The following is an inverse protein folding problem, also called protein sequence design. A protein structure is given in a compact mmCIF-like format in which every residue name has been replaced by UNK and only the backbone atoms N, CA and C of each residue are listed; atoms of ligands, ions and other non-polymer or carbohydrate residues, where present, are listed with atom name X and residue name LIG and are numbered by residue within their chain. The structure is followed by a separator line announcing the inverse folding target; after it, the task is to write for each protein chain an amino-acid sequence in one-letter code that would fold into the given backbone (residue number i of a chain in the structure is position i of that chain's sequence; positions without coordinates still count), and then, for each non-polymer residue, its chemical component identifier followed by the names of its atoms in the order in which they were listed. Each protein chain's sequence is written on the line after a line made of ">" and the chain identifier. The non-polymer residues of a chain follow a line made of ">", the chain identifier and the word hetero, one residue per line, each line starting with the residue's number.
data_IF_257681584413
#
_entry.id   IF_257681584413
#
_cell.length_a   1.000
_cell.length_b   1.000
_cell.length_c   1.000
_cell.angle_alpha   90.00
_cell.angle_beta   90.00
_cell.angle_gamma   90.00
#
_symmetry.space_group_name_H-M   'P 1'
#
loop_
_entity.id
_entity.type
_entity.pdbx_description
1 polymer ?
#
# COMPACT_ATOMS: atom_id res chain seq x y z
N UNK A 1 -20.62 -13.56 -1.83
CA UNK A 1 -19.50 -13.96 -2.48
C UNK A 1 -18.64 -12.58 -2.09
N UNK A 2 -17.87 -12.50 -0.82
CA UNK A 2 -16.89 -11.37 -1.05
C UNK A 2 -15.64 -11.20 -1.90
N UNK A 3 -15.28 -10.46 -2.39
CA UNK A 3 -14.60 -9.80 -3.65
C UNK A 3 -13.22 -10.54 -3.44
N UNK A 4 -12.59 -11.87 -2.99
CA UNK A 4 -11.45 -12.79 -2.79
C UNK A 4 -10.24 -12.71 -4.32
N UNK A 5 -9.35 -12.09 -4.16
CA UNK A 5 -8.39 -11.62 -5.22
C UNK A 5 -7.15 -12.33 -4.78
N UNK A 6 -6.67 -13.22 -5.62
CA UNK A 6 -6.08 -14.10 -5.68
C UNK A 6 -4.74 -13.78 -7.04
N UNK A 7 -3.63 -12.98 -6.56
CA UNK A 7 -2.23 -12.96 -7.99
C UNK A 7 -1.23 -14.00 -7.24
N UNK A 8 -0.97 -14.52 -8.34
CA UNK A 8 -0.22 -15.77 -8.29
C UNK A 8 1.10 -15.27 -9.67
N UNK A 9 2.48 -14.96 -8.81
CA UNK A 9 3.16 -14.56 -9.54
C UNK A 9 4.15 -15.55 -9.14
N UNK A 10 4.66 -15.81 -10.61
CA UNK A 10 6.00 -16.90 -10.97
C UNK A 10 6.55 -16.30 -11.96
N UNK A 11 7.55 -16.80 -12.78
CA UNK A 11 8.42 -16.60 -13.82
C UNK A 11 9.96 -16.59 -13.67
N UNK A 12 10.66 -16.56 -15.07
CA UNK A 12 12.22 -16.59 -14.96
C UNK A 12 12.74 -15.98 -13.50
N UNK A 13 13.73 -16.74 -13.20
CA UNK A 13 14.67 -16.73 -12.00
C UNK A 13 15.43 -15.42 -12.47
N UNK A 14 15.75 -13.90 -11.87
CA UNK A 14 15.89 -12.70 -12.16
C UNK A 14 15.30 -11.81 -13.10
N UNK A 15 13.88 -11.93 -13.28
CA UNK A 15 12.79 -11.20 -14.08
C UNK A 15 11.87 -9.89 -13.32
N UNK A 16 12.71 -10.36 -11.81
CA UNK A 16 11.56 -9.22 -11.04
C UNK A 16 10.58 -9.39 -10.45
N UNK A 17 10.80 -10.69 -9.94
CA UNK A 17 9.21 -10.90 -9.75
C UNK A 17 9.25 -10.39 -8.26
N UNK A 18 10.36 -10.19 -7.52
CA UNK A 18 10.67 -9.47 -5.78
C UNK A 18 9.96 -8.21 -5.63
N UNK A 19 10.42 -7.33 -7.08
CA UNK A 19 9.46 -5.74 -7.54
C UNK A 19 8.58 -5.80 -7.54
N UNK A 20 7.84 -6.82 -8.34
CA UNK A 20 6.60 -7.03 -8.86
C UNK A 20 5.63 -7.13 -7.29
N UNK A 21 6.61 -8.19 -6.30
CA UNK A 21 5.58 -8.38 -5.16
C UNK A 21 5.46 -7.04 -4.48
N UNK A 22 6.94 -6.18 -4.09
CA UNK A 22 6.50 -5.09 -3.22
C UNK A 22 5.38 -3.83 -4.40
N UNK A 23 5.93 -3.93 -5.70
CA UNK A 23 4.60 -2.76 -5.93
C UNK A 23 2.91 -3.63 -5.72
N UNK A 24 2.98 -4.62 -5.54
CA UNK A 24 1.57 -5.30 -5.15
C UNK A 24 1.42 -5.10 -3.86
N UNK A 25 2.23 -5.06 -3.05
CA UNK A 25 1.85 -4.27 -1.46
C UNK A 25 1.82 -3.23 -1.85
N UNK A 26 2.17 -2.05 -2.21
CA UNK A 26 2.14 -0.53 -2.23
C UNK A 26 0.31 -0.61 -2.80
N UNK A 27 0.20 -1.75 -3.52
CA UNK A 27 -1.20 -1.30 -3.85
C UNK A 27 -2.79 -2.50 -2.99
N UNK A 28 -1.46 -2.66 -1.78
CA UNK A 28 -2.66 -2.86 -0.66
C UNK A 28 -2.94 -4.70 -0.79
N UNK A 29 -2.05 -5.13 -1.54
CA UNK A 29 -2.22 -6.86 -1.48
C UNK A 29 -1.13 -7.36 -0.29
N UNK A 30 -1.74 -8.42 0.56
CA UNK A 30 -0.94 -9.10 1.34
C UNK A 30 -0.07 -10.37 0.18
N UNK A 31 1.42 -10.22 0.84
CA UNK A 31 2.37 -10.96 0.16
C UNK A 31 3.08 -11.62 0.82
N UNK A 32 3.08 -12.96 0.16
CA UNK A 32 3.74 -14.36 0.72
C UNK A 32 5.09 -14.66 -0.50
N UNK A 33 5.95 -14.42 -0.04
CA UNK A 33 7.07 -14.61 -1.06
C UNK A 33 7.32 -16.14 -0.66
N UNK A 34 7.89 -16.24 -1.71
CA UNK A 34 8.61 -17.94 -1.66
C UNK A 34 7.85 -19.16 -1.20
N UNK A 35 6.18 -19.30 -1.34
CA UNK A 35 5.23 -20.13 -0.66
C UNK A 35 5.34 -21.50 -1.59
N UNK A 36 6.10 -22.44 -1.07
CA UNK A 36 6.02 -24.00 -1.74
C UNK A 36 4.80 -24.26 -2.44
N UNK A 37 4.29 -24.75 -3.25
CA UNK A 37 3.35 -25.14 -4.37
C UNK A 37 2.59 -26.06 -3.52
N UNK A 38 2.47 -27.12 -3.23
CA UNK A 38 2.00 -27.82 -2.07
C UNK A 38 1.10 -26.82 -1.13
N UNK A 39 1.41 -26.10 -0.72
CA UNK A 39 1.03 -25.56 0.30
C UNK A 39 -0.43 -24.18 -0.18
N UNK A 40 -0.16 -23.98 -1.70
CA UNK A 40 -1.31 -23.05 -2.03
C UNK A 40 -2.76 -22.95 -1.99
N UNK A 41 -2.79 -24.65 -1.77
CA UNK A 41 -4.42 -25.33 -1.72
C UNK A 41 -4.89 -24.58 -0.37
N UNK A 42 -3.88 -25.16 0.48
CA UNK A 42 -4.06 -24.97 2.15
C UNK A 42 -4.42 -23.42 2.57
N UNK A 43 -3.47 -22.53 1.94
CA UNK A 43 -3.64 -21.21 1.93
C UNK A 43 -4.84 -20.87 1.61
N UNK A 44 -5.23 -20.96 -0.01
CA UNK A 44 -6.42 -20.37 -0.10
C UNK A 44 -7.90 -20.91 0.60
N UNK A 45 -7.71 -21.68 1.29
CA UNK A 45 -8.83 -22.39 1.83
C UNK A 45 -9.06 -21.68 2.96
N UNK A 46 -7.67 -21.67 3.95
CA UNK A 46 -7.70 -20.47 5.07
C UNK A 46 -8.17 -19.35 4.69
N UNK A 47 -7.95 -18.48 3.67
CA UNK A 47 -7.88 -17.49 3.03
C UNK A 47 -9.79 -17.00 3.11
N UNK A 48 -10.18 -18.13 2.25
CA UNK A 48 -11.47 -18.00 1.45
C UNK A 48 -12.48 -18.30 3.03
N UNK A 49 -12.32 -18.70 4.04
CA UNK A 49 -12.78 -18.70 5.21
C UNK A 49 -12.71 -17.97 6.50
N UNK A 50 -11.47 -17.24 6.12
CA UNK A 50 -11.62 -15.82 6.90
C UNK A 50 -12.63 -15.01 6.92
N UNK A 51 -12.74 -14.70 8.29
CA UNK A 51 -13.85 -13.92 8.55
C UNK A 51 -12.99 -12.00 8.72
N UNK A 52 -11.85 -12.48 8.69
CA UNK A 52 -10.77 -10.91 8.55
C UNK A 52 -11.40 -10.25 7.29
N UNK A 53 -10.98 -9.01 6.83
CA UNK A 53 -11.52 -7.97 6.25
C UNK A 53 -10.02 -8.60 4.60
N UNK A 54 -9.18 -9.17 4.96
CA UNK A 54 -8.43 -9.83 4.08
C UNK A 54 -8.75 -10.47 2.56
N UNK A 55 -8.75 -9.65 1.82
CA UNK A 55 -9.63 -9.99 0.10
C UNK A 55 -8.37 -10.17 -0.72
N UNK A 56 -7.14 -9.38 -1.06
CA UNK A 56 -6.02 -9.31 -1.74
C UNK A 56 -5.26 -9.78 -1.40
N UNK A 57 -4.34 -11.48 -2.03
CA UNK A 57 -3.64 -11.80 -1.65
C UNK A 57 -2.86 -11.61 -2.64
N UNK A 58 -1.30 -11.91 -3.01
CA UNK A 58 -0.38 -12.19 -3.73
C UNK A 58 0.54 -13.42 -3.23
N UNK A 59 0.70 -14.12 -3.93
CA UNK A 59 2.17 -15.37 -3.55
C UNK A 59 2.70 -15.52 -4.71
N UNK A 60 3.93 -15.51 -4.74
CA UNK A 60 4.75 -15.36 -5.03
C UNK A 60 5.67 -16.90 -5.19
N UNK A 61 5.42 -17.87 -6.25
CA UNK A 61 6.00 -18.91 -6.13
C UNK A 61 7.67 -18.54 -7.09
N UNK A 62 8.95 -19.41 -6.13
CA UNK A 62 9.53 -19.25 -6.97
C UNK A 62 10.36 -20.65 -7.29
N UNK A 63 10.59 -21.25 -8.76
CA UNK A 63 10.87 -22.30 -8.98
C UNK A 63 12.37 -22.70 -8.33
N UNK A 64 12.78 -23.45 -7.97
CA UNK A 64 14.15 -23.98 -7.39
C UNK A 64 14.65 -25.48 -8.11
N UNK A 65 13.59 -26.31 -8.62
CA UNK A 65 14.20 -27.80 -8.92
C UNK A 65 12.76 -28.10 -9.85
N UNK A 66 13.02 -29.35 -10.34
CA UNK A 66 12.53 -30.04 -11.40
C UNK A 66 11.20 -30.54 -10.89
N UNK A 67 11.41 -31.22 -10.00
CA UNK A 67 10.01 -31.54 -8.94
C UNK A 67 9.05 -30.74 -9.10
N UNK A 68 9.71 -29.26 -8.62
CA UNK A 68 8.66 -28.13 -8.24
C UNK A 68 7.88 -28.35 -9.49
N UNK A 69 8.05 -28.32 -10.81
CA UNK A 69 7.33 -27.60 -12.00
C UNK A 69 5.82 -28.72 -12.17
N UNK A 70 6.14 -30.03 -11.63
CA UNK A 70 5.09 -30.63 -12.05
C UNK A 70 4.12 -30.92 -11.38
N UNK A 71 4.60 -30.18 -9.72
CA UNK A 71 3.92 -30.26 -8.85
C UNK A 71 3.29 -28.63 -8.86
N UNK A 72 3.81 -27.86 -9.50
CA UNK A 72 3.04 -26.35 -9.50
C UNK A 72 1.99 -26.35 -10.48
N UNK A 73 2.57 -27.20 -11.78
CA UNK A 73 0.93 -27.34 -12.57
C UNK A 73 -0.16 -28.40 -11.77
N UNK A 74 0.13 -29.04 -11.28
CA UNK A 74 -0.78 -30.15 -10.33
C UNK A 74 -1.30 -29.11 -9.84
N UNK A 75 -1.36 -28.22 -8.78
CA UNK A 75 -1.39 -27.39 -8.05
C UNK A 75 -2.67 -26.31 -8.44
N UNK A 76 -2.12 -26.31 -9.99
CA UNK A 76 -2.86 -25.41 -10.82
C UNK A 76 -4.08 -25.78 -10.95
N UNK A 77 -4.45 -27.07 -11.39
CA UNK A 77 -5.12 -27.66 -12.28
C UNK A 77 -6.35 -28.00 -10.83
N UNK A 78 -5.53 -28.40 -9.45
CA UNK A 78 -6.56 -28.37 -8.63
C UNK A 78 -6.78 -27.28 -7.85
N UNK A 79 -6.38 -25.98 -8.13
CA UNK A 79 -7.19 -24.65 -7.45
C UNK A 79 -8.39 -24.50 -8.88
N UNK A 80 -8.11 -24.87 -10.40
CA UNK A 80 -8.62 -24.55 -11.21
C UNK A 80 -10.04 -25.59 -11.25
N UNK A 81 -10.26 -26.80 -10.77
CA UNK A 81 -11.15 -27.67 -10.02
C UNK A 81 -11.65 -27.04 -9.43
N UNK A 82 -11.30 -26.63 -8.32
CA UNK A 82 -11.95 -25.57 -6.87
C UNK A 82 -12.66 -24.56 -7.55
N UNK A 83 -12.14 -24.00 -8.87
CA UNK A 83 -12.98 -22.77 -9.10
C UNK A 83 -12.51 -21.45 -8.84
N UNK A 84 -11.56 -21.58 -8.18
CA UNK A 84 -10.80 -20.67 -7.24
C UNK A 84 -10.95 -19.51 -8.10
N UNK A 85 -11.09 -18.17 -8.18
CA UNK A 85 -10.61 -16.78 -9.01
C UNK A 85 -8.85 -16.14 -8.73
N UNK A 86 -8.35 -16.45 -9.21
CA UNK A 86 -6.96 -15.70 -9.45
C UNK A 86 -6.51 -15.38 -10.68
N UNK A 87 -5.40 -14.94 -10.67
CA UNK A 87 -4.74 -14.37 -11.93
C UNK A 87 -3.22 -14.76 -11.76
N UNK A 88 -2.47 -15.35 -13.07
CA UNK A 88 -1.70 -15.67 -12.93
C UNK A 88 -0.59 -14.99 -13.75
N UNK A 89 0.29 -14.45 -13.30
CA UNK A 89 1.02 -13.29 -13.68
C UNK A 89 2.57 -13.44 -14.01
N UNK A 90 3.26 -13.61 -15.18
CA UNK A 90 4.21 -14.54 -15.25
C UNK A 90 5.13 -13.11 -15.67
N UNK A 91 6.48 -13.41 -14.74
CA UNK A 91 7.70 -12.43 -14.88
C UNK A 91 8.65 -13.21 -15.99
N UNK A 92 9.28 -12.40 -16.87
CA UNK A 92 10.01 -12.75 -17.97
C UNK A 92 11.07 -11.87 -18.10
N UNK A 93 12.10 -11.83 -19.00
CA UNK A 93 13.28 -11.15 -19.31
C UNK A 93 14.31 -11.70 -20.03
N UNK A 94 14.85 -11.62 -21.05
CA UNK A 94 15.63 -11.86 -22.18
C UNK A 94 16.77 -12.27 -21.53
N UNK A 95 17.64 -13.32 -22.14
CA UNK A 95 18.43 -14.32 -21.07
C UNK A 95 19.43 -13.10 -21.21
N UNK A 96 20.04 -12.19 -22.11
CA UNK A 96 21.25 -11.27 -21.89
C UNK A 96 20.86 -10.51 -20.89
N UNK A 97 19.50 -10.25 -20.50
CA UNK A 97 18.98 -9.10 -19.03
C UNK A 97 19.19 -10.21 -17.70
N UNK A 98 18.93 -11.25 -17.83
CA UNK A 98 19.19 -12.12 -16.71
C UNK A 98 20.08 -12.67 -16.52
N UNK A 99 21.55 -12.63 -17.41
CA UNK A 99 22.37 -12.93 -17.49
C UNK A 99 23.71 -11.89 -16.74
N UNK A 100 23.17 -10.31 -17.16
CA UNK A 100 23.76 -9.36 -16.66
C UNK A 100 22.93 -8.77 -15.28
N UNK A 101 22.05 -9.33 -14.83
CA UNK A 101 21.70 -9.08 -13.17
C UNK A 101 22.38 -10.01 -12.44
N UNK A 102 22.57 -11.20 -13.47
CA UNK A 102 23.37 -12.19 -12.04
C UNK A 102 24.64 -12.26 -11.86
N UNK A 103 25.29 -11.32 -12.96
CA UNK A 103 26.44 -10.62 -12.74
C UNK A 103 26.82 -9.81 -11.71
N UNK A 104 26.02 -8.87 -11.57
CA UNK A 104 25.55 -7.35 -10.82
C UNK A 104 25.49 -7.77 -9.42
N UNK A 105 24.62 -8.91 -9.40
CA UNK A 105 24.22 -9.36 -8.29
C UNK A 105 25.10 -10.38 -7.41
N UNK A 106 26.13 -11.25 -8.46
CA UNK A 106 27.29 -12.09 -8.20
C UNK A 106 26.38 -13.25 -7.20
N UNK A 107 25.14 -13.74 -7.70
CA UNK A 107 24.62 -14.42 -7.24
C UNK A 107 24.40 -15.79 -8.05
N UNK A 108 24.59 -17.33 -7.06
CA UNK A 108 24.24 -18.29 -8.55
C UNK A 108 23.31 -18.27 -9.04
N UNK A 109 23.21 -18.83 -10.19
CA UNK A 109 21.54 -19.48 -10.71
C UNK A 109 21.08 -20.63 -9.61
N UNK A 110 19.77 -20.59 -9.14
CA UNK A 110 18.68 -21.42 -8.56
C UNK A 110 19.10 -22.85 -9.01
N UNK A 111 18.70 -22.74 -9.95
CA UNK A 111 18.34 -24.28 -10.78
C UNK A 111 19.63 -25.46 -10.78
N UNK A 112 20.82 -24.63 -11.39
CA UNK A 112 21.72 -25.50 -10.87
C UNK A 112 23.16 -24.44 -10.51
N UNK A 113 23.77 -24.48 -9.55
CA UNK A 113 24.54 -23.88 -8.99
C UNK A 113 26.29 -24.28 -9.65
N UNK A 114 26.18 -25.26 -10.62
CA UNK A 114 27.51 -26.13 -11.55
C UNK A 114 27.18 -25.92 -12.70
N UNK A 115 26.35 -25.07 -13.41
CA UNK A 115 26.65 -24.47 -14.85
C UNK A 115 26.29 -23.29 -15.26
N UNK A 116 27.06 -23.30 -16.18
CA UNK A 116 26.75 -21.99 -16.45
C UNK A 116 25.42 -21.25 -16.19
N UNK A 117 25.00 -20.19 -16.03
CA UNK A 117 24.21 -19.09 -16.01
C UNK A 117 23.55 -19.00 -17.36
N UNK A 118 23.88 -19.08 -18.48
CA UNK A 118 23.26 -19.21 -19.82
C UNK A 118 22.44 -20.41 -19.86
N UNK A 119 22.83 -21.90 -19.61
CA UNK A 119 22.60 -22.99 -19.55
C UNK A 119 21.22 -23.23 -18.79
N UNK A 120 21.91 -23.02 -17.45
CA UNK A 120 20.65 -22.89 -16.22
C UNK A 120 19.29 -22.00 -16.79
N UNK A 121 19.58 -20.84 -18.00
CA UNK A 121 18.56 -20.12 -17.72
C UNK A 121 17.87 -21.22 -19.04
N UNK A 122 18.35 -21.59 -20.35
CA UNK A 122 17.91 -22.37 -20.86
C UNK A 122 16.66 -23.72 -20.04
N UNK A 123 17.36 -24.32 -19.61
CA UNK A 123 16.94 -25.27 -18.75
C UNK A 123 15.55 -24.78 -17.75
N UNK A 124 15.63 -23.50 -17.12
CA UNK A 124 14.54 -22.63 -16.54
C UNK A 124 13.27 -22.53 -17.22
N UNK A 125 13.56 -22.07 -18.34
CA UNK A 125 13.03 -21.33 -19.53
C UNK A 125 12.35 -22.43 -19.91
N UNK A 126 12.65 -24.32 -20.20
CA UNK A 126 11.95 -24.99 -20.78
C UNK A 126 10.79 -25.50 -19.86
N UNK A 127 11.55 -25.55 -19.02
CA UNK A 127 10.72 -26.05 -17.46
C UNK A 127 9.39 -25.20 -17.43
N UNK A 128 9.61 -23.91 -17.29
CA UNK A 128 8.32 -23.06 -17.26
C UNK A 128 7.76 -22.60 -18.34
N UNK A 129 8.06 -23.41 -19.69
CA UNK A 129 6.99 -23.43 -21.06
C UNK A 129 5.77 -23.75 -20.51
N UNK A 130 5.07 -24.49 -20.33
CA UNK A 130 3.93 -24.91 -19.47
C UNK A 130 3.27 -23.92 -18.49
N UNK A 131 3.68 -23.49 -17.63
CA UNK A 131 3.22 -22.75 -16.49
C UNK A 131 2.91 -21.16 -17.49
N UNK A 132 3.65 -20.63 -18.24
CA UNK A 132 4.15 -19.35 -19.37
C UNK A 132 2.71 -19.19 -20.10
N UNK A 133 2.23 -20.76 -20.44
CA UNK A 133 1.31 -20.95 -21.53
C UNK A 133 0.03 -20.79 -20.63
N UNK A 134 -0.37 -20.99 -19.05
CA UNK A 134 -1.22 -20.55 -18.88
C UNK A 134 -1.30 -19.32 -18.07
N UNK A 135 -0.28 -18.16 -18.30
CA UNK A 135 -0.13 -17.08 -17.73
C UNK A 135 -1.36 -16.49 -18.36
N UNK A 136 -2.52 -15.41 -17.59
CA UNK A 136 -3.19 -14.75 -17.65
C UNK A 136 -2.47 -13.45 -17.97
N UNK A 137 -0.89 -13.13 -17.32
CA UNK A 137 -0.73 -11.54 -17.67
C UNK A 137 1.04 -12.01 -18.07
N UNK A 138 1.51 -11.53 -18.87
CA UNK A 138 3.42 -12.17 -19.17
C UNK A 138 3.39 -10.20 -19.03
N UNK A 139 4.77 -10.10 -18.04
CA UNK A 139 5.47 -8.81 -17.89
C UNK A 139 6.68 -8.85 -18.54
N UNK A 140 7.04 -8.98 -19.56
CA UNK A 140 8.55 -8.71 -20.02
C UNK A 140 9.34 -7.52 -19.38
N UNK A 141 10.15 -7.75 -18.27
CA UNK A 141 10.85 -6.59 -17.51
C UNK A 141 12.60 -6.25 -18.58
N UNK A 142 12.59 -6.91 -19.88
CA UNK A 142 14.22 -6.41 -20.70
C UNK A 142 14.40 -5.46 -20.29
N UNK A 143 13.35 -4.03 -20.98
CA UNK A 143 13.76 -2.75 -21.41
C UNK A 143 12.41 -2.02 -20.13
N UNK A 144 12.17 -2.69 -19.12
CA UNK A 144 10.87 -1.79 -18.05
C UNK A 144 12.14 -1.01 -17.51
N UNK A 145 12.22 0.35 -16.88
CA UNK A 145 12.46 0.94 -15.65
C UNK A 145 11.93 0.59 -14.45
N UNK A 146 12.39 0.79 -13.38
CA UNK A 146 11.02 0.21 -11.92
C UNK A 146 9.74 0.78 -11.73
N UNK A 147 9.57 2.23 -12.42
CA UNK A 147 8.92 3.33 -12.44
C UNK A 147 7.50 2.40 -13.64
N UNK A 148 8.20 2.30 -14.58
CA UNK A 148 6.87 1.52 -15.79
C UNK A 148 6.69 0.12 -15.49
N UNK A 149 7.35 -0.45 -14.90
CA UNK A 149 6.87 -1.66 -13.71
C UNK A 149 5.55 -1.58 -12.99
N UNK A 150 6.13 -0.51 -12.25
CA UNK A 150 4.82 0.08 -11.17
C UNK A 150 3.52 0.32 -11.77
N UNK A 151 4.04 0.76 -12.52
CA UNK A 151 2.78 1.69 -13.77
C UNK A 151 2.12 0.97 -14.57
N UNK A 152 2.34 -0.09 -14.84
CA UNK A 152 1.95 -1.56 -15.22
C UNK A 152 1.17 -2.17 -14.39
N UNK A 153 1.61 -2.68 -13.52
CA UNK A 153 1.15 -3.09 -12.36
C UNK A 153 -0.18 -2.81 -11.85
N UNK A 154 -0.28 -1.31 -11.56
CA UNK A 154 -1.08 -0.29 -11.01
C UNK A 154 -2.00 -0.51 -12.35
N UNK A 155 -2.19 -0.29 -13.56
CA UNK A 155 -3.52 -0.46 -14.47
C UNK A 155 -3.57 -1.76 -14.62
N UNK A 156 -2.72 -2.93 -14.01
CA UNK A 156 -3.62 -4.21 -14.12
C UNK A 156 -4.44 -4.45 -13.06
N UNK A 157 -3.92 -4.29 -11.74
CA UNK A 157 -4.35 -4.62 -10.65
C UNK A 157 -4.78 -3.73 -9.30
N UNK A 158 -4.66 -2.00 -9.69
CA UNK A 158 -5.19 -1.36 -8.87
C UNK A 158 -6.82 -1.66 -9.04
N UNK A 159 -7.71 -1.27 -7.84
CA UNK A 159 -8.77 -1.27 -7.04
C UNK A 159 -9.38 -0.06 -7.05
N UNK A 160 -10.69 0.38 -6.98
CA UNK A 160 -11.37 1.61 -6.85
C UNK A 160 -10.65 1.85 -5.36
N UNK A 161 -10.27 0.55 -4.39
CA UNK A 161 -9.88 0.82 -2.99
C UNK A 161 -8.61 1.57 -2.75
N UNK A 162 -7.89 0.92 -3.76
CA UNK A 162 -6.13 1.50 -3.89
C UNK A 162 -5.95 2.67 -4.61
N UNK A 163 -5.67 3.78 -3.95
CA UNK A 163 -5.72 5.02 -4.21
C UNK A 163 -6.06 5.87 -3.24
N UNK A 164 -6.88 5.69 -2.24
CA UNK A 164 -7.10 6.03 -1.27
C UNK A 164 -5.89 6.94 0.21
N UNK A 165 -5.74 7.78 -0.36
CA UNK A 165 -4.14 8.57 0.23
C UNK A 165 -5.15 8.59 2.18
N UNK A 166 -4.51 7.72 2.95
CA UNK A 166 -5.07 7.88 4.51
C UNK A 166 -4.53 9.50 5.15
N UNK A 167 -6.01 9.76 5.19
CA UNK A 167 -5.21 11.55 5.85
C UNK A 167 -6.06 11.16 7.60
N UNK A 168 -4.61 11.24 8.31
CA UNK A 168 -5.12 11.47 9.87
C UNK A 168 -4.82 13.12 10.10
N UNK A 169 -6.03 13.53 11.14
CA UNK A 169 -5.42 14.98 11.55
C UNK A 169 -5.57 14.69 13.20
N UNK A 170 -4.15 14.91 13.83
CA UNK A 170 -4.26 15.10 14.81
C UNK A 170 -3.51 16.54 16.19
N UNK A 171 -4.58 16.77 17.00
CA UNK A 171 -4.09 17.75 18.32
C UNK A 171 -2.91 17.54 18.92
N UNK A 172 -2.24 18.14 19.32
CA UNK A 172 -1.49 18.64 20.18
C UNK A 172 -1.12 19.54 21.07
N UNK A 173 0.06 19.94 21.99
CA UNK A 173 -0.06 20.90 22.33
C UNK A 173 1.89 20.89 22.30
N UNK A 174 2.25 22.47 21.86
CA UNK A 174 3.51 22.35 22.15
C UNK A 174 4.29 22.42 22.62
N UNK A 175 4.11 22.53 24.25
CA UNK A 175 4.47 21.97 25.60
C UNK A 175 5.26 20.61 25.84
N UNK A 176 4.43 19.97 24.91
CA UNK A 176 4.64 18.29 24.70
C UNK A 176 5.70 18.12 23.82
N UNK A 177 5.88 19.08 23.20
CA UNK A 177 6.79 18.41 21.75
C UNK A 177 5.78 18.78 20.25
N UNK A 178 6.68 18.41 19.39
CA UNK A 178 6.10 18.35 18.14
C UNK A 178 5.54 16.76 17.97
N UNK A 179 4.63 16.50 16.94
CA UNK A 179 4.76 14.97 16.65
C UNK A 179 5.61 14.43 15.50
N UNK A 180 6.16 13.36 15.62
CA UNK A 180 7.81 13.04 14.92
C UNK A 180 6.95 12.89 13.67
N UNK A 181 5.77 12.27 13.24
CA UNK A 181 5.58 11.83 12.21
C UNK A 181 4.49 12.88 11.37
N UNK A 182 4.50 14.01 11.50
CA UNK A 182 3.87 14.94 11.05
C UNK A 182 4.50 15.50 9.75
N UNK A 183 3.17 15.69 8.75
CA UNK A 183 3.67 15.88 7.79
C UNK A 183 3.70 17.74 7.22
N UNK A 184 2.31 18.06 7.85
CA UNK A 184 2.38 19.11 8.10
C UNK A 184 1.70 20.01 9.31
N UNK A 185 2.39 20.97 9.73
CA UNK A 185 1.93 21.54 11.34
C UNK A 185 1.53 22.81 11.04
N UNK A 186 0.40 23.09 11.78
CA UNK A 186 -0.54 24.10 11.91
C UNK A 186 -0.66 24.58 13.40
N UNK A 187 0.00 25.84 13.56
CA UNK A 187 0.24 26.21 15.30
C UNK A 187 -1.17 27.46 15.16
N UNK A 188 -1.85 27.14 15.96
CA UNK A 188 -3.11 27.68 16.34
C UNK A 188 -3.03 28.65 17.61
N UNK A 189 -2.11 29.21 18.12
CA UNK A 189 -1.82 29.52 19.32
C UNK A 189 -2.54 31.29 19.43
N UNK A 190 -1.90 31.37 18.37
CA UNK A 190 -2.96 33.01 18.16
C UNK A 190 -4.64 33.25 18.04
N UNK A 191 -5.57 32.00 18.01
CA UNK A 191 -6.61 32.13 17.93
C UNK A 191 -7.11 32.12 19.25
N UNK A 192 -8.23 33.10 19.64
CA UNK A 192 -8.51 33.04 21.07
C UNK A 192 -8.59 32.23 21.83
N UNK A 193 -8.09 32.52 22.76
CA UNK A 193 -7.67 31.82 24.17
C UNK A 193 -9.02 30.88 25.01
N UNK A 194 -9.75 30.04 25.40
CA UNK A 194 -10.55 29.93 26.70
C UNK A 194 -9.59 29.40 27.46
N UNK A 195 -8.90 29.23 27.90
CA UNK A 195 -8.18 29.14 29.21
C UNK A 195 -8.11 30.63 30.39
N UNK A 196 -8.43 31.75 29.35
CA UNK A 196 -8.48 32.71 30.16
C UNK A 196 -10.13 33.04 31.14
N UNK A 197 -10.86 32.42 30.27
CA UNK A 197 -12.53 32.21 31.14
C UNK A 197 -12.67 30.74 31.50
N UNK A 198 -13.14 31.15 33.05
CA UNK A 198 -13.09 30.11 34.17
C UNK A 198 -13.92 29.24 33.62
N UNK A 199 -14.50 29.23 33.02
CA UNK A 199 -16.38 28.22 32.85
C UNK A 199 -15.45 27.43 32.23
N UNK A 200 -14.50 27.80 30.87
CA UNK A 200 -14.19 26.98 29.67
C UNK A 200 -12.57 26.75 30.03
N UNK A 201 -12.23 26.89 31.06
CA UNK A 201 -10.74 26.82 31.22
C UNK A 201 -10.38 25.02 31.13
N UNK A 202 -11.07 24.83 31.77
CA UNK A 202 -10.85 22.88 32.38
C UNK A 202 -11.89 21.80 31.03
N UNK A 203 -12.67 23.04 30.25
CA UNK A 203 -13.16 22.06 28.95
C UNK A 203 -12.34 21.57 28.11
N UNK A 204 -12.60 20.70 27.02
CA UNK A 204 -12.04 20.35 25.98
C UNK A 204 -12.90 21.12 24.56
N UNK A 205 -11.85 21.30 23.68
CA UNK A 205 -12.24 22.02 22.69
C UNK A 205 -13.43 21.32 21.65
N UNK A 206 -13.91 20.33 21.91
CA UNK A 206 -14.99 19.37 21.57
C UNK A 206 -15.91 19.65 22.12
N UNK A 207 -16.47 20.37 23.79
CA UNK A 207 -17.67 20.95 23.91
C UNK A 207 -18.12 21.99 23.43
N UNK A 208 -19.07 22.14 22.95
CA UNK A 208 -19.67 22.94 22.12
C UNK A 208 -19.71 24.58 22.86
N UNK A 209 -19.75 24.99 23.92
CA UNK A 209 -19.53 26.21 24.66
C UNK A 209 -17.88 26.68 24.02
N UNK A 210 -17.16 25.96 24.62
CA UNK A 210 -15.50 26.42 24.02
C UNK A 210 -15.60 26.16 22.50
N UNK A 211 -16.33 25.52 21.62
CA UNK A 211 -15.99 25.92 20.24
C UNK A 211 -17.01 26.99 19.73
N UNK A 212 -17.87 27.26 20.55
CA UNK A 212 -19.07 28.85 20.54
C UNK A 212 -18.41 30.04 20.36
N UNK A 213 -17.58 29.35 22.00
CA UNK A 213 -16.22 30.55 22.26
C UNK A 213 -15.17 30.96 21.47
N UNK A 214 -14.33 30.24 20.24
CA UNK A 214 -13.34 30.15 19.67
C UNK A 214 -14.16 30.92 18.36
N UNK A 215 -15.33 30.07 18.02
CA UNK A 215 -15.92 30.58 16.31
C UNK A 215 -16.29 32.08 16.45
N UNK A 216 -16.96 32.79 17.40
CA UNK A 216 -17.27 33.98 17.62
C UNK A 216 -16.25 35.16 16.93
N UNK A 217 -15.08 34.72 16.64
CA UNK A 217 -14.11 35.55 16.41
C UNK A 217 -13.91 35.23 15.34
N UNK A 218 -13.49 36.79 14.23
CA UNK A 218 -13.84 36.42 12.41
C UNK A 218 -12.37 35.73 12.32
N UNK A 219 -10.99 36.34 13.17
CA UNK A 219 -9.64 35.57 12.60
C UNK A 219 -10.14 33.96 12.50
N UNK A 220 -10.83 33.44 13.71
CA UNK A 220 -11.13 31.91 13.45
C UNK A 220 -11.78 31.70 12.55
N UNK A 221 -12.70 32.11 11.89
CA UNK A 221 -13.18 32.06 10.76
C UNK A 221 -12.35 32.21 9.54
N UNK A 222 -11.81 32.96 9.59
CA UNK A 222 -11.04 33.55 8.40
C UNK A 222 -10.01 32.39 8.00
N UNK A 223 -9.10 32.17 9.37
CA UNK A 223 -8.02 31.01 9.04
C UNK A 223 -8.88 29.06 8.84
N UNK A 224 -9.86 29.35 9.60
CA UNK A 224 -10.44 27.86 8.62
C UNK A 224 -10.94 27.97 7.29
N UNK A 225 -11.30 28.55 7.03
CA UNK A 225 -11.08 28.79 5.40
C UNK A 225 -10.29 29.20 4.55
N UNK A 226 -9.03 29.61 5.09
CA UNK A 226 -7.62 29.68 4.11
C UNK A 226 -6.87 28.26 4.53
N UNK A 227 -7.40 27.71 5.87
CA UNK A 227 -6.88 25.61 6.13
C UNK A 227 -7.49 24.98 5.80
N UNK A 228 -8.83 25.27 5.44
CA UNK A 228 -9.57 24.58 4.26
C UNK A 228 -9.38 24.49 2.62
N UNK A 229 -9.40 25.72 2.31
CA UNK A 229 -8.30 25.92 0.75
C UNK A 229 -7.09 25.57 0.41
N UNK A 230 -6.01 25.81 1.53
CA UNK A 230 -5.21 25.06 1.63
C UNK A 230 -4.73 23.75 1.52
N UNK A 231 -6.07 22.58 2.05
CA UNK A 231 -5.63 21.38 2.65
C UNK A 231 -6.48 21.10 1.47
N UNK A 232 -7.59 21.42 0.34
CA UNK A 232 -8.30 21.05 -0.54
C UNK A 232 -7.29 21.21 -1.87
N UNK A 233 -6.43 22.29 -1.36
CA UNK A 233 -5.54 21.99 -2.92
C UNK A 233 -4.22 21.18 -2.57
N UNK A 234 -3.35 20.97 -0.89
CA UNK A 234 -3.00 20.09 -1.12
C UNK A 234 -3.06 18.90 -0.99
N UNK A 235 -4.21 18.27 -1.39
CA UNK A 235 -4.29 16.67 -1.06
C UNK A 235 -4.18 16.21 -2.15
N UNK A 236 -4.82 16.68 -3.65
CA UNK A 236 -4.55 16.13 -4.58
C UNK A 236 -2.61 15.84 -5.55
N UNK A 237 -2.19 17.01 -4.51
CA UNK A 237 -0.81 16.96 -5.06
C UNK A 237 0.37 15.63 -4.24
N UNK A 238 0.16 15.86 -2.99
CA UNK A 238 0.10 14.75 -2.33
C UNK A 238 -0.27 12.96 -2.96
N UNK A 239 -1.18 13.07 -3.49
CA UNK A 239 -2.22 12.07 -3.97
C UNK A 239 -1.14 11.28 -5.39
N UNK A 240 -0.81 13.14 -6.07
CA UNK A 240 0.12 12.42 -7.56
C UNK A 240 1.71 12.04 -7.16
N UNK A 241 1.90 12.58 -5.80
CA UNK A 241 3.25 12.29 -5.27
C UNK A 241 3.43 10.34 -4.94
N UNK A 242 2.07 10.06 -5.37
CA UNK A 242 1.85 8.64 -4.78
C UNK A 242 1.86 8.53 -2.95
N UNK A 243 1.67 9.48 -2.21
CA UNK A 243 1.90 9.57 -1.14
C UNK A 243 0.71 8.38 -0.19
N UNK A 244 1.09 7.86 0.25
CA UNK A 244 0.09 6.52 0.64
C UNK A 244 -0.58 6.98 2.28
N UNK A 245 0.19 8.33 2.84
CA UNK A 245 -0.23 8.47 4.37
C UNK A 245 -0.40 10.15 4.30
N UNK A 246 -1.29 10.84 4.75
CA UNK A 246 -1.08 12.22 4.90
C UNK A 246 -1.40 12.57 6.55
N UNK A 247 -0.72 12.76 7.31
CA UNK A 247 -0.78 13.14 9.20
C UNK A 247 -0.61 14.68 9.14
N UNK A 248 -1.96 15.53 9.13
CA UNK A 248 -2.11 16.76 9.40
C UNK A 248 -2.12 16.75 10.94
N UNK A 249 -0.90 17.53 12.11
CA UNK A 249 -0.88 18.12 12.92
C UNK A 249 -1.24 19.75 13.30
N UNK A 250 -2.24 19.69 14.09
CA UNK A 250 -2.87 20.82 14.89
C UNK A 250 -2.44 21.95 16.41
N UNK A 251 -1.35 22.18 16.37
CA UNK A 251 -0.56 22.58 17.85
C UNK A 251 -1.15 23.62 18.36
N UNK A 252 -1.55 23.77 19.94
CA UNK A 252 -1.72 25.09 20.75
C UNK A 252 -0.81 24.76 21.66
N UNK A 253 -1.03 25.77 23.14
CA UNK A 253 0.57 25.78 23.78
C UNK A 253 -0.09 24.21 24.72
N UNK A 254 -1.35 24.08 25.11
CA UNK A 254 -1.43 22.83 26.02
C UNK A 254 -2.26 21.79 25.27
N UNK A 255 -2.45 21.36 23.93
CA UNK A 255 -3.35 20.80 23.31
C UNK A 255 -5.03 20.44 24.08
N UNK A 256 -4.93 21.27 23.98
CA UNK A 256 -6.99 20.89 25.02
C UNK A 256 -7.83 21.91 25.12
N UNK A 257 -7.73 22.87 24.27
CA UNK A 257 -8.78 24.09 23.61
C UNK A 257 -8.89 24.24 21.93
N UNK A 258 -8.29 25.22 21.39
CA UNK A 258 -7.80 25.17 19.98
C UNK A 258 -7.61 24.07 19.21
N UNK A 259 -6.56 23.67 19.91
CA UNK A 259 -5.76 22.65 18.68
C UNK A 259 -7.02 21.25 17.92
N UNK A 260 -7.61 21.04 19.33
CA UNK A 260 -8.61 20.43 19.48
C UNK A 260 -9.87 20.73 19.21
N UNK A 261 -10.35 21.86 18.97
CA UNK A 261 -11.59 22.46 17.92
C UNK A 261 -11.23 22.31 16.76
N UNK A 262 -10.26 22.67 16.10
CA UNK A 262 -9.71 23.01 14.46
C UNK A 262 -9.52 21.17 14.48
N UNK A 263 -9.10 20.95 14.66
CA UNK A 263 -8.65 19.36 14.11
C UNK A 263 -10.21 18.18 14.53
N UNK A 264 -11.01 18.23 15.08
CA UNK A 264 -12.16 17.68 15.56
C UNK A 264 -12.80 18.51 13.86
N UNK A 265 -12.86 19.83 14.04
CA UNK A 265 -13.87 20.52 12.66
C UNK A 265 -13.47 20.34 10.97
N UNK A 266 -11.82 19.80 11.27
CA UNK A 266 -11.29 18.68 10.10
C UNK A 266 -11.37 17.87 9.35
N UNK A 267 -11.09 16.83 10.71
CA UNK A 267 -11.79 15.36 10.80
C UNK A 267 -13.05 14.95 10.54
N UNK A 268 -13.99 16.21 10.81
CA UNK A 268 -15.43 15.63 10.46
C UNK A 268 -15.96 16.30 8.77
N UNK A 269 -15.31 17.07 8.58
CA UNK A 269 -15.30 17.81 7.01
C UNK A 269 -14.69 16.70 6.10
N UNK A 270 -13.43 16.15 6.37
CA UNK A 270 -12.73 15.55 5.41
C UNK A 270 -13.53 13.99 5.83
N UNK A 271 -14.34 13.68 6.21
CA UNK A 271 -14.73 12.34 6.77
C UNK A 271 -15.84 12.45 5.62
N UNK A 272 -16.57 13.52 5.52
CA UNK A 272 -17.72 13.41 4.55
C UNK A 272 -17.34 13.69 2.97
N UNK A 273 -16.16 14.09 2.81
CA UNK A 273 -15.47 14.31 1.60
C UNK A 273 -14.48 13.27 0.89
N UNK A 274 -14.18 12.72 1.99
CA UNK A 274 -12.84 11.68 1.01
C UNK A 274 -12.91 10.37 2.29
N UNK A 275 -13.82 9.35 2.13
CA UNK A 275 -13.72 8.46 2.65
C UNK A 275 -12.62 7.33 3.66
N UNK A 276 -12.04 8.08 4.71
CA UNK A 276 -11.41 7.06 5.32
C UNK A 276 -9.84 8.76 6.33
N UNK A 277 -10.93 8.77 7.31
CA UNK A 277 -9.97 9.31 8.42
C UNK A 277 -10.21 8.60 9.78
N UNK A 278 -8.57 7.90 10.81
CA UNK A 278 -8.92 7.66 11.70
C UNK A 278 -8.60 9.07 12.44
N UNK A 279 -8.96 8.39 13.99
CA UNK A 279 -8.91 9.92 15.17
C UNK A 279 -8.14 9.18 15.86
#
# INVERSE_FOLDING_TARGET
>A
MKDFRLIIVTGMSGAGKTLACRNLEDLGYFCVDNLPPVLIPKFVDLCSNSTENMQKFVLVVDTRSKDFFDTFNQVLDEIDAQKVNYHLLFMDASDEVIIRRYKETRRRHPMDPNVLVSDAIELERKALDKIKKRANFIIDTSCLKRAELKERLTKMFKTDDTGKMNISILSFGFKFGLPLDADLVFDVRFLPNPFYDEKLRYKSGTVPEVAAYIEKYEVTKEFKKKLDDLVEFLIPQYINEEKSQLVIAVGCTGGMHRSVYIADRKSTRLNSSHSYISR
#
